data_IF_046094240836
#
_entry.id   IF_046094240836
#
_cell.length_a   1.000
_cell.length_b   1.000
_cell.length_c   1.000
_cell.angle_alpha   90.00
_cell.angle_beta   90.00
_cell.angle_gamma   90.00
#
_symmetry.space_group_name_H-M   'P 1'
#
loop_
_entity.id
_entity.type
_entity.pdbx_description
1 polymer ?
#
# COMPACT_ATOMS: atom_id res chain seq x y z
N UNK A 1 17.89 18.20 17.84
CA UNK A 1 16.34 17.70 17.65
C UNK A 1 16.33 16.84 18.36
N UNK A 2 15.37 16.70 19.73
CA UNK A 2 15.72 15.33 20.46
C UNK A 2 14.45 14.10 20.28
N UNK A 3 14.90 13.09 19.54
CA UNK A 3 14.40 11.81 19.21
C UNK A 3 12.98 11.21 20.42
N UNK A 4 12.89 12.08 21.30
CA UNK A 4 11.62 11.99 22.52
C UNK A 4 10.64 12.61 22.13
N UNK A 5 10.42 13.29 20.87
CA UNK A 5 9.39 14.05 20.52
C UNK A 5 8.52 12.80 19.57
N UNK A 6 9.12 12.14 19.32
CA UNK A 6 8.71 10.99 18.04
C UNK A 6 8.20 9.66 19.06
N UNK A 7 8.93 9.67 20.29
CA UNK A 7 8.37 8.48 21.33
C UNK A 7 6.97 9.15 21.83
N UNK A 8 6.57 10.17 21.91
CA UNK A 8 5.53 10.52 22.70
C UNK A 8 4.50 10.69 21.72
N UNK A 9 4.17 10.35 20.66
CA UNK A 9 3.57 10.74 19.93
C UNK A 9 3.08 9.16 19.31
N UNK A 10 4.35 8.54 19.53
CA UNK A 10 4.14 6.93 18.92
C UNK A 10 2.79 6.02 19.70
N UNK A 11 2.36 6.22 20.80
CA UNK A 11 1.77 5.51 21.21
C UNK A 11 -0.12 6.19 21.13
N UNK A 12 0.40 7.03 20.05
CA UNK A 12 -1.34 7.27 19.41
C UNK A 12 -1.47 6.60 17.92
N UNK A 13 -0.50 5.88 16.77
CA UNK A 13 -0.76 5.09 15.77
C UNK A 13 -1.11 3.53 16.60
N UNK A 14 -0.53 3.27 17.62
CA UNK A 14 -0.99 2.11 18.01
C UNK A 14 -2.26 1.88 19.04
N UNK A 15 -2.79 3.09 19.63
CA UNK A 15 -4.29 3.21 20.20
C UNK A 15 -5.12 3.26 18.97
N UNK A 16 -5.44 3.87 17.96
CA UNK A 16 -5.84 3.68 16.98
C UNK A 16 -6.02 2.68 15.79
N UNK A 17 -4.92 1.72 15.74
CA UNK A 17 -4.89 0.74 14.82
C UNK A 17 -5.48 -0.24 15.92
N UNK A 18 -5.39 -0.40 17.36
CA UNK A 18 -6.26 -1.73 18.20
C UNK A 18 -7.34 -1.39 18.24
N UNK A 19 -7.88 0.06 17.95
CA UNK A 19 -9.21 0.25 18.33
C UNK A 19 -9.65 -0.05 16.84
N UNK A 20 -9.43 -0.08 15.45
CA UNK A 20 -9.99 -0.10 14.55
C UNK A 20 -9.73 -2.07 14.59
N UNK A 21 -8.47 -2.44 15.05
CA UNK A 21 -8.65 -4.60 15.29
C UNK A 21 -9.80 -4.77 15.57
N UNK A 22 -9.77 -3.79 17.18
CA UNK A 22 -10.76 -4.36 18.25
C UNK A 22 -12.57 -4.07 17.44
N UNK A 23 -12.54 -3.11 16.58
CA UNK A 23 -14.03 -2.68 15.75
C UNK A 23 -14.35 -3.99 14.47
N UNK A 24 -13.02 -4.68 14.37
CA UNK A 24 -13.17 -5.46 13.02
C UNK A 24 -13.67 -6.74 14.06
N UNK A 25 -12.95 -7.29 15.15
CA UNK A 25 -13.28 -8.37 15.86
C UNK A 25 -14.59 -8.60 16.64
N UNK A 26 -15.01 -6.98 16.92
CA UNK A 26 -16.27 -7.49 17.77
C UNK A 26 -16.97 -6.25 16.41
N UNK A 27 -18.23 -7.34 16.30
CA UNK A 27 -19.91 -6.48 15.37
C UNK A 27 -20.71 -6.47 16.68
N UNK A 28 -20.51 -5.12 17.12
CA UNK A 28 -21.39 -4.75 18.12
C UNK A 28 -22.31 -3.26 17.87
N UNK A 29 -22.54 -2.27 18.57
CA UNK A 29 -23.11 -1.46 18.19
C UNK A 29 -22.37 -0.41 18.84
N UNK A 30 -21.28 -0.63 19.08
CA UNK A 30 -19.81 0.39 19.48
C UNK A 30 -19.09 0.64 18.09
N UNK A 31 -19.43 -0.19 17.40
CA UNK A 31 -18.23 -0.39 15.93
C UNK A 31 -18.09 0.99 15.36
N UNK A 32 -19.13 1.55 14.85
CA UNK A 32 -19.10 3.20 14.14
C UNK A 32 -18.04 3.96 15.30
N UNK A 33 -18.21 3.68 16.20
CA UNK A 33 -17.75 4.69 17.47
C UNK A 33 -15.90 4.32 17.30
N UNK A 34 -16.11 2.95 17.68
CA UNK A 34 -14.51 2.79 17.25
C UNK A 34 -14.08 2.93 16.30
N UNK A 35 -14.68 2.95 14.75
CA UNK A 35 -14.17 3.44 13.63
C UNK A 35 -13.71 4.23 13.78
N UNK A 36 -14.74 5.11 14.15
CA UNK A 36 -14.48 6.76 13.99
C UNK A 36 -13.28 7.33 15.26
N UNK A 37 -13.72 6.69 16.39
CA UNK A 37 -12.40 6.72 17.62
C UNK A 37 -10.61 6.12 16.51
N UNK A 38 -10.90 5.34 15.95
CA UNK A 38 -9.51 4.85 15.61
C UNK A 38 -9.03 5.85 14.38
N UNK A 39 -9.63 6.06 13.75
CA UNK A 39 -9.34 7.30 12.22
C UNK A 39 -9.24 8.68 13.50
N UNK A 40 -9.91 8.87 13.97
CA UNK A 40 -10.01 10.28 14.76
C UNK A 40 -9.02 10.42 14.92
N UNK A 41 -8.23 9.20 16.04
CA UNK A 41 -6.77 8.89 16.47
C UNK A 41 -5.57 9.23 15.84
N UNK A 42 -5.52 8.91 14.81
CA UNK A 42 -4.71 8.10 13.20
C UNK A 42 -4.59 9.85 12.40
N UNK A 43 -5.66 10.75 12.54
CA UNK A 43 -5.76 11.65 11.80
C UNK A 43 -5.55 12.85 13.12
N UNK A 44 -5.47 12.41 14.41
CA UNK A 44 -4.77 13.37 15.33
C UNK A 44 -3.44 13.32 15.67
N UNK A 45 -3.32 12.11 15.56
CA UNK A 45 -1.20 11.87 15.84
C UNK A 45 -0.86 12.22 13.97
N UNK A 46 -1.16 12.60 13.00
CA UNK A 46 -0.32 13.16 11.91
C UNK A 46 -0.77 14.58 12.23
N UNK A 47 -2.03 15.22 12.68
CA UNK A 47 -2.12 16.66 12.27
C UNK A 47 -1.00 16.80 13.89
N UNK A 48 -1.02 16.44 14.53
CA UNK A 48 -0.17 16.94 16.02
C UNK A 48 1.30 17.04 15.26
N UNK A 49 1.55 15.95 14.79
CA UNK A 49 3.01 16.05 14.03
C UNK A 49 3.49 17.21 13.15
N UNK A 50 2.68 18.12 12.56
CA UNK A 50 3.34 19.18 11.74
C UNK A 50 3.78 20.02 12.47
N UNK A 51 3.19 20.85 13.51
CA UNK A 51 3.90 21.96 14.98
C UNK A 51 4.96 21.04 15.18
N UNK A 52 5.18 20.07 16.22
CA UNK A 52 5.75 19.29 16.35
C UNK A 52 7.58 18.83 15.62
N UNK A 53 7.16 18.26 14.72
CA UNK A 53 7.84 17.72 13.51
C UNK A 53 7.85 17.91 12.49
N UNK A 54 7.44 19.68 12.21
CA UNK A 54 7.53 19.86 10.85
C UNK A 54 6.83 19.25 9.61
N UNK A 55 6.05 20.32 8.71
CA UNK A 55 4.74 20.33 8.16
C UNK A 55 4.81 18.74 7.08
N UNK A 56 6.34 18.69 6.75
CA UNK A 56 6.92 17.27 5.82
C UNK A 56 7.42 16.42 6.49
N UNK A 57 8.47 16.25 7.27
CA UNK A 57 8.83 15.00 8.30
C UNK A 57 7.51 14.14 9.47
N UNK A 58 6.78 15.11 10.36
CA UNK A 58 6.11 14.78 10.99
C UNK A 58 4.86 13.89 10.12
N UNK A 59 3.89 14.39 9.30
CA UNK A 59 3.03 13.04 8.36
C UNK A 59 4.14 12.19 8.35
N UNK A 60 5.35 12.19 7.23
CA UNK A 60 5.93 11.08 6.85
C UNK A 60 5.91 10.21 8.08
N UNK A 61 6.63 10.88 9.16
CA UNK A 61 7.21 9.74 9.84
C UNK A 61 6.17 9.16 10.79
N UNK A 62 4.86 9.75 11.14
CA UNK A 62 3.69 8.84 11.90
C UNK A 62 3.20 8.15 10.79
N UNK A 63 2.60 8.62 9.34
CA UNK A 63 2.32 7.71 8.62
C UNK A 63 3.32 5.96 8.45
N UNK A 64 4.55 5.96 8.40
CA UNK A 64 5.50 4.96 8.79
C UNK A 64 5.12 4.73 10.11
N UNK A 65 5.11 4.64 11.25
CA UNK A 65 5.11 4.24 12.47
C UNK A 65 3.89 3.57 12.40
N UNK A 66 2.35 4.47 11.81
CA UNK A 66 1.19 3.49 11.48
C UNK A 66 1.28 2.42 11.18
N UNK A 67 1.76 2.14 9.75
CA UNK A 67 1.98 1.36 8.79
C UNK A 67 2.30 0.59 9.26
N UNK A 68 3.55 0.95 9.91
CA UNK A 68 4.68 -0.81 11.09
C UNK A 68 3.87 -1.28 11.87
N UNK A 69 3.41 -0.22 12.68
CA UNK A 69 1.83 -0.67 13.69
C UNK A 69 1.18 -1.68 12.76
N UNK A 70 0.50 -1.09 12.17
CA UNK A 70 -0.91 -2.02 11.72
C UNK A 70 -0.30 -3.31 11.28
N UNK A 71 0.74 -3.66 10.24
CA UNK A 71 1.25 -4.71 10.05
C UNK A 71 1.14 -5.84 10.80
N UNK A 72 1.74 -6.11 11.95
CA UNK A 72 1.27 -7.24 13.35
C UNK A 72 0.23 -7.37 13.25
N UNK A 73 -0.40 -6.43 13.41
CA UNK A 73 -1.99 -6.27 13.73
C UNK A 73 -2.95 -7.07 12.31
N UNK A 74 -2.45 -7.14 11.30
CA UNK A 74 -2.64 -7.43 9.95
C UNK A 74 -2.63 -8.57 9.95
N UNK A 75 -1.05 -8.80 9.83
CA UNK A 75 -0.19 -10.21 10.22
C UNK A 75 -0.85 -11.35 11.16
N UNK A 76 -1.27 -10.77 12.49
CA UNK A 76 -1.94 -11.84 13.47
C UNK A 76 -3.02 -12.24 13.47
N UNK A 77 -4.20 -11.81 11.88
CA UNK A 77 -5.45 -12.05 11.39
C UNK A 77 -5.41 -12.85 10.45
N UNK A 78 -3.85 -13.52 10.09
CA UNK A 78 -3.95 -14.36 9.29
C UNK A 78 -4.30 -15.90 9.64
N UNK A 79 -5.75 -15.61 8.90
CA UNK A 79 -6.29 -17.55 9.40
C UNK A 79 -5.47 -17.92 8.54
N UNK A 80 -4.58 -18.92 9.00
CA UNK A 80 -4.29 -20.31 7.45
C UNK A 80 -5.34 -21.43 7.82
N UNK A 81 -5.93 -21.23 7.02
CA UNK A 81 -7.18 -22.04 6.20
C UNK A 81 -6.25 -23.58 6.17
N UNK A 82 -6.99 -24.11 7.31
CA UNK A 82 -6.88 -25.79 7.49
C UNK A 82 -7.36 -26.15 6.45
N UNK A 83 -6.63 -26.66 5.32
CA UNK A 83 -6.91 -27.93 3.93
C UNK A 83 -7.56 -28.57 4.33
N UNK A 84 -7.52 -29.37 5.58
CA UNK A 84 -8.12 -30.20 6.11
C UNK A 84 -9.26 -30.51 6.51
N UNK A 85 -10.25 -28.91 6.59
CA UNK A 85 -11.66 -28.59 7.21
C UNK A 85 -12.48 -29.28 5.68
N UNK A 86 -12.78 -30.38 5.29
CA UNK A 86 -13.89 -30.61 4.28
C UNK A 86 -14.86 -30.08 4.80
N UNK A 87 -15.50 -28.87 3.86
CA UNK A 87 -16.72 -28.46 3.69
C UNK A 87 -17.93 -29.28 4.06
N UNK A 88 -18.04 -28.93 4.30
CA UNK A 88 -19.63 -29.87 4.74
C UNK A 88 -20.57 -29.43 3.25
N UNK A 89 -20.84 -30.48 2.22
CA UNK A 89 -20.71 -30.77 1.26
C UNK A 89 -22.43 -30.45 1.27
N UNK A 90 -22.60 -29.39 1.59
CA UNK A 90 -24.36 -28.98 0.84
C UNK A 90 -24.85 -27.79 0.65
N UNK A 91 -23.94 -26.58 0.41
CA UNK A 91 -24.33 -25.01 -0.19
C UNK A 91 -23.67 -25.01 -1.03
N UNK A 92 -24.16 -24.32 -2.51
CA UNK A 92 -24.19 -24.22 -3.51
C UNK A 92 -22.31 -23.52 -3.44
N UNK A 93 -21.47 -24.06 -4.53
CA UNK A 93 -20.11 -23.60 -4.66
C UNK A 93 -20.39 -22.28 -4.68
N UNK A 94 -19.79 -21.29 -3.61
CA UNK A 94 -18.84 -20.46 -3.83
C UNK A 94 -17.96 -19.94 -4.44
N UNK A 95 -17.92 -18.59 -5.45
CA UNK A 95 -17.01 -18.68 -6.66
C UNK A 95 -15.11 -18.49 -6.48
N UNK A 96 -15.10 -18.74 -4.79
CA UNK A 96 -13.64 -18.85 -4.18
C UNK A 96 -13.52 -21.08 -3.79
N UNK A 97 -14.42 -21.62 -4.57
CA UNK A 97 -14.04 -22.75 -4.58
C UNK A 97 -13.59 -23.65 -5.82
N UNK A 98 -13.54 -22.52 -6.59
CA UNK A 98 -12.52 -22.87 -7.93
C UNK A 98 -10.92 -23.57 -7.60
N UNK A 99 -10.46 -24.67 -7.85
CA UNK A 99 -9.61 -25.05 -7.89
C UNK A 99 -8.12 -23.75 -8.11
N UNK A 100 -7.51 -23.64 -6.88
CA UNK A 100 -6.70 -22.36 -6.84
C UNK A 100 -5.41 -22.83 -7.78
N UNK A 101 -4.93 -22.50 -9.08
CA UNK A 101 -3.88 -23.08 -9.16
C UNK A 101 -2.85 -22.14 -8.64
N UNK A 102 -1.92 -22.61 -8.10
CA UNK A 102 -1.11 -22.35 -7.33
C UNK A 102 0.12 -21.74 -7.69
N UNK A 103 0.21 -22.21 -9.17
CA UNK A 103 1.22 -21.55 -10.04
C UNK A 103 0.73 -20.15 -10.61
N UNK A 104 -0.40 -19.65 -11.08
CA UNK A 104 -1.13 -18.63 -11.28
C UNK A 104 -1.08 -17.72 -9.70
N UNK A 105 -0.87 -18.06 -8.66
CA UNK A 105 -0.70 -17.20 -7.74
C UNK A 105 1.11 -16.96 -7.77
N UNK A 106 1.64 -17.78 -7.88
CA UNK A 106 3.44 -17.44 -8.26
C UNK A 106 3.21 -16.01 -9.37
N UNK A 107 3.03 -16.82 -11.00
CA UNK A 107 2.59 -15.68 -11.43
C UNK A 107 2.14 -14.47 -10.91
N UNK A 108 1.01 -14.79 -10.39
CA UNK A 108 0.54 -13.34 -10.27
C UNK A 108 1.49 -12.45 -9.43
N UNK A 109 2.41 -12.94 -7.92
CA UNK A 109 2.95 -12.19 -7.25
C UNK A 109 4.30 -11.73 -8.09
N UNK A 110 4.93 -12.40 -8.86
CA UNK A 110 5.91 -12.35 -9.82
C UNK A 110 5.32 -10.94 -10.73
N UNK A 111 4.12 -10.87 -11.34
CA UNK A 111 3.98 -9.59 -12.23
C UNK A 111 3.70 -8.27 -11.64
N UNK A 112 2.92 -8.78 -10.16
CA UNK A 112 2.51 -7.64 -9.14
C UNK A 112 3.81 -6.87 -8.11
N UNK A 113 4.32 -7.85 -8.13
CA UNK A 113 6.22 -7.32 -7.54
C UNK A 113 6.67 -6.56 -8.57
N UNK A 114 7.64 -7.64 -8.87
CA UNK A 114 8.74 -7.07 -10.49
C UNK A 114 8.06 -6.27 -11.76
N UNK A 115 7.25 -6.49 -12.02
CA UNK A 115 6.68 -5.61 -13.48
C UNK A 115 5.75 -4.46 -12.81
N UNK A 116 5.11 -4.20 -11.90
CA UNK A 116 4.62 -3.41 -11.20
C UNK A 116 5.87 -2.07 -10.86
N UNK A 117 7.00 -2.81 -9.97
CA UNK A 117 8.06 -2.39 -9.68
C UNK A 117 8.62 -1.22 -10.59
N UNK A 118 8.91 -1.78 -11.92
CA UNK A 118 9.44 -1.48 -13.56
C UNK A 118 8.62 -0.54 -13.84
N UNK A 119 7.43 -0.55 -13.93
CA UNK A 119 6.30 0.59 -14.46
C UNK A 119 6.76 1.54 -13.63
N UNK A 120 6.55 1.46 -12.24
CA UNK A 120 6.58 2.67 -11.06
C UNK A 120 7.86 3.32 -11.47
N UNK A 121 9.11 2.82 -11.56
CA UNK A 121 10.62 3.19 -11.95
C UNK A 121 10.64 3.70 -13.22
N UNK A 122 9.85 3.33 -14.36
CA UNK A 122 9.76 4.16 -15.50
C UNK A 122 9.09 5.31 -15.09
N UNK A 123 7.79 5.50 -14.77
CA UNK A 123 7.09 6.81 -14.62
C UNK A 123 8.24 7.70 -13.54
N UNK A 124 8.73 7.22 -12.16
CA UNK A 124 9.61 8.03 -11.78
C UNK A 124 10.66 8.27 -12.47
N UNK A 125 11.19 8.16 -13.30
CA UNK A 125 12.26 8.41 -14.55
C UNK A 125 11.79 9.00 -15.48
N UNK A 126 10.86 9.04 -15.93
CA UNK A 126 10.12 10.25 -16.74
C UNK A 126 9.52 11.26 -16.20
N UNK A 127 9.17 11.29 -15.05
CA UNK A 127 9.20 12.32 -14.32
C UNK A 127 10.21 13.76 -14.16
N UNK A 128 11.48 12.68 -13.36
CA UNK A 128 12.84 13.26 -13.34
C UNK A 128 13.04 13.90 -14.35
N UNK A 129 12.86 13.50 -16.16
CA UNK A 129 13.52 14.05 -17.10
C UNK A 129 12.73 14.46 -17.78
N UNK A 130 11.14 14.38 -17.80
CA UNK A 130 10.36 15.48 -18.87
C UNK A 130 9.30 16.15 -17.81
N UNK A 131 9.03 16.22 -16.85
CA UNK A 131 8.42 17.64 -16.06
C UNK A 131 9.09 18.85 -16.37
N UNK A 132 8.45 19.60 -16.42
CA UNK A 132 8.66 21.12 -16.13
C UNK A 132 9.10 21.60 -15.07
N UNK A 133 10.22 22.42 -14.91
CA UNK A 133 10.93 22.89 -13.18
C UNK A 133 12.24 22.52 -12.58
N UNK A 134 12.33 22.94 -11.37
CA UNK A 134 13.76 22.81 -11.44
C UNK A 134 14.38 21.16 -11.37
N UNK A 135 15.69 20.65 -11.46
CA UNK A 135 16.14 19.50 -11.39
C UNK A 135 16.46 18.71 -10.35
N UNK A 136 16.65 19.51 -8.93
CA UNK A 136 16.40 19.15 -7.94
C UNK A 136 14.72 18.72 -7.42
N UNK A 137 13.53 19.59 -7.74
CA UNK A 137 12.41 19.21 -7.04
C UNK A 137 11.77 18.18 -7.90
N UNK A 138 12.11 17.91 -9.41
CA UNK A 138 11.68 16.64 -10.69
C UNK A 138 12.04 15.40 -10.20
N UNK A 139 13.78 15.15 -9.31
CA UNK A 139 14.44 14.20 -9.01
C UNK A 139 13.43 13.67 -7.70
N UNK A 140 13.28 14.72 -6.80
CA UNK A 140 12.40 14.29 -5.50
C UNK A 140 10.99 13.74 -5.71
N UNK A 141 10.67 14.27 -6.86
CA UNK A 141 9.12 13.91 -6.85
C UNK A 141 9.09 13.16 -7.47
N UNK A 142 9.78 12.64 -8.47
CA UNK A 142 10.18 11.07 -9.33
C UNK A 142 10.31 9.85 -8.22
N UNK A 143 11.06 10.25 -7.39
CA UNK A 143 11.87 9.94 -6.42
C UNK A 143 10.49 9.05 -5.40
N UNK A 144 9.99 10.13 -5.27
CA UNK A 144 8.37 9.76 -3.82
C UNK A 144 7.29 9.15 -5.24
N UNK A 145 7.10 9.15 -6.08
CA UNK A 145 5.90 9.02 -6.71
C UNK A 145 6.16 7.51 -6.96
N UNK A 146 7.55 7.07 -6.88
CA UNK A 146 7.80 5.24 -7.36
C UNK A 146 7.23 4.40 -6.29
N UNK A 147 7.46 4.49 -4.89
CA UNK A 147 6.40 3.93 -3.93
C UNK A 147 5.38 3.94 -3.59
N UNK A 148 4.48 5.13 -3.86
CA UNK A 148 3.24 4.87 -4.69
C UNK A 148 2.52 3.99 -5.43
N UNK A 149 3.22 4.40 -6.83
CA UNK A 149 2.76 3.62 -7.32
C UNK A 149 3.05 2.12 -8.01
N UNK A 150 4.61 1.70 -6.97
CA UNK A 150 4.46 -0.08 -6.47
C UNK A 150 3.56 -0.52 -5.75
N UNK A 151 3.76 0.17 -5.07
CA UNK A 151 2.33 -0.32 -3.60
C UNK A 151 0.88 -0.67 -4.36
N UNK A 152 0.45 0.97 -5.24
CA UNK A 152 -1.12 0.93 -6.16
C UNK A 152 -1.03 -0.39 -7.08
N UNK A 153 0.03 -0.81 -7.87
CA UNK A 153 0.56 -1.78 -8.82
C UNK A 153 0.33 -3.00 -8.41
N UNK A 154 0.92 -3.49 -7.10
CA UNK A 154 0.59 -4.83 -6.33
C UNK A 154 -0.93 -4.87 -6.04
N UNK A 155 -1.16 -3.64 -5.57
CA UNK A 155 -2.74 -3.54 -4.70
C UNK A 155 -3.72 -3.62 -6.06
N UNK A 156 -3.70 -3.33 -6.88
CA UNK A 156 -4.39 -3.79 -8.13
C UNK A 156 -4.23 -5.08 -8.75
N UNK A 157 -3.34 -5.00 -9.23
CA UNK A 157 -2.51 -6.63 -9.92
C UNK A 157 -3.35 -7.80 -9.09
N UNK A 158 -3.23 -8.27 -7.43
CA UNK A 158 -3.49 -8.51 -6.67
C UNK A 158 -5.40 -8.36 -6.84
N UNK A 159 -6.44 -7.24 -7.21
CA UNK A 159 -7.54 -7.17 -6.87
C UNK A 159 -8.02 -7.64 -8.28
N UNK A 160 -7.33 -7.59 -9.25
CA UNK A 160 -8.29 -8.06 -10.65
C UNK A 160 -7.64 -9.32 -11.28
N UNK A 161 -9.27 -9.83 -11.39
CA UNK A 161 -9.75 -11.23 -11.92
C UNK A 161 -8.98 -11.67 -13.23
N UNK A 162 -8.16 -10.89 -14.28
CA UNK A 162 -7.85 -10.95 -15.07
C UNK A 162 -6.41 -10.42 -15.65
N UNK A 163 -5.25 -11.32 -14.69
CA UNK A 163 -3.94 -11.06 -15.04
C UNK A 163 -3.59 -10.36 -16.46
N UNK A 164 -4.12 -10.79 -17.17
CA UNK A 164 -3.73 -10.58 -19.01
C UNK A 164 -3.89 -8.93 -18.97
N UNK A 165 -4.88 -8.79 -18.10
CA UNK A 165 -5.31 -6.72 -18.28
C UNK A 165 -4.46 -5.94 -17.16
N UNK A 166 -3.95 -6.68 -16.37
CA UNK A 166 -2.94 -5.81 -15.50
C UNK A 166 -1.40 -6.20 -16.17
N UNK A 167 -1.31 -7.29 -16.61
CA UNK A 167 0.04 -6.99 -17.70
C UNK A 167 0.44 -6.26 -18.79
N UNK A 168 -0.63 -6.18 -19.43
CA UNK A 168 -0.66 -5.69 -20.60
C UNK A 168 -0.36 -3.62 -20.13
N UNK A 169 -1.42 -3.37 -19.01
CA UNK A 169 -1.17 -2.31 -18.69
C UNK A 169 0.14 -1.68 -18.05
N UNK A 170 0.55 -2.46 -17.18
CA UNK A 170 1.71 -2.15 -16.58
C UNK A 170 3.04 -2.52 -17.73
N UNK A 171 2.99 -3.52 -18.93
CA UNK A 171 3.64 -3.18 -20.03
C UNK A 171 3.55 -2.12 -20.67
N UNK A 172 3.09 -1.48 -21.05
CA UNK A 172 2.59 -0.47 -22.03
C UNK A 172 2.94 0.56 -20.92
N UNK A 173 3.20 0.76 -19.69
CA UNK A 173 3.41 1.73 -19.38
C UNK A 173 4.69 1.79 -18.96
N UNK A 174 5.20 0.87 -19.06
CA UNK A 174 6.98 0.64 -18.58
C UNK A 174 7.30 1.03 -20.15
N UNK A 175 7.10 0.91 -21.15
CA UNK A 175 7.48 0.71 -22.51
C UNK A 175 7.23 2.50 -22.82
N UNK A 176 5.99 2.92 -22.41
CA UNK A 176 5.54 4.65 -22.64
C UNK A 176 6.63 5.41 -21.87
N UNK A 177 6.68 4.91 -21.08
CA UNK A 177 7.13 5.73 -19.75
C UNK A 177 9.06 5.89 -19.99
N UNK A 178 9.94 4.47 -20.35
CA UNK A 178 10.69 4.37 -20.60
C UNK A 178 11.13 5.16 -22.03
N UNK A 179 10.26 4.52 -22.84
CA UNK A 179 10.14 5.42 -24.05
C UNK A 179 10.31 6.68 -23.87
N UNK A 180 9.70 7.69 -23.61
CA UNK A 180 9.51 8.58 -23.38
C UNK A 180 10.80 9.51 -22.85
N UNK A 181 11.63 9.08 -21.62
CA UNK A 181 12.69 9.14 -21.24
C UNK A 181 13.77 8.71 -22.14
N UNK A 182 13.65 7.93 -22.63
CA UNK A 182 15.08 7.51 -23.25
C UNK A 182 14.98 8.58 -25.14
N UNK A 183 13.93 9.11 -25.47
CA UNK A 183 13.29 10.27 -26.64
C UNK A 183 14.38 11.23 -26.21
N UNK A 184 13.45 11.76 -24.62
CA UNK A 184 14.17 12.95 -24.38
C UNK A 184 15.36 13.38 -24.03
N UNK A 185 15.99 11.84 -23.32
CA UNK A 185 17.30 12.03 -23.30
C UNK A 185 18.51 11.71 -24.40
N UNK A 186 18.04 11.62 -25.61
CA UNK A 186 18.64 11.17 -26.73
C UNK A 186 18.74 12.86 -27.28
N UNK A 187 17.79 13.66 -27.32
CA UNK A 187 17.57 15.07 -27.62
C UNK A 187 18.35 16.40 -27.04
#
# INVERSE_FOLDING_TARGET
MSPLWSLALAPLPLTGVSLLKRAWNEPGPERPWRILGGWGLLAAAIAASVPLLGAVRGPAAMLTVASAVALPFVGAGVERRDARKKAARELAPEPSDRRRVVWRGWLRGFLAGPLAGVAALGCGLAVAICAPGQIQSRMVIGGLIVPFLWAGGMAWTLSDNRILRAFAVLAGVSVATLGAAFLKGAL
#
